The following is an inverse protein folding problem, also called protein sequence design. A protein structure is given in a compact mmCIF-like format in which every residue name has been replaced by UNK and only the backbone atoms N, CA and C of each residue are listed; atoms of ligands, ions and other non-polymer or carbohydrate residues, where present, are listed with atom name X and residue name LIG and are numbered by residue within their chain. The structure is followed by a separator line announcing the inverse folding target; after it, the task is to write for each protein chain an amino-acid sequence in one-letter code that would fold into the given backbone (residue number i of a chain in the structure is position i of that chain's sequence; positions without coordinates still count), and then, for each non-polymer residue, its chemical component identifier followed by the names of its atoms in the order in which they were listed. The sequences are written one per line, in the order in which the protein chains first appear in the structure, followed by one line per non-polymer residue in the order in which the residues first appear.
data_IF_749291979808
#
_entry.id   IF_749291979808
#
_cell.length_a   1.000
_cell.length_b   1.000
_cell.length_c   1.000
_cell.angle_alpha   90.00
_cell.angle_beta   90.00
_cell.angle_gamma   90.00
#
_symmetry.space_group_name_H-M   'P 1'
#
loop_
_entity.id
_entity.type
_entity.pdbx_description
1 polymer ?
#
# COMPACT_ATOMS: atom_id res chain seq x y z
N UNK A 1 10.80 -1.08 17.09
CA UNK A 1 10.98 -1.26 16.00
C UNK A 1 10.33 -3.08 15.87
N UNK A 2 10.05 -3.12 17.25
CA UNK A 2 9.48 -4.87 17.65
C UNK A 2 8.03 -5.50 16.61
N UNK A 3 7.74 -4.55 15.73
CA UNK A 3 6.46 -4.34 15.29
C UNK A 3 6.72 -5.10 14.00
N UNK A 4 8.09 -5.11 13.43
CA UNK A 4 8.45 -5.46 12.34
C UNK A 4 8.66 -6.71 12.59
N UNK A 5 8.98 -7.50 13.51
CA UNK A 5 9.84 -8.41 14.15
C UNK A 5 8.93 -9.96 13.75
N UNK A 6 9.02 -10.88 13.53
CA UNK A 6 8.18 -12.09 13.42
C UNK A 6 6.92 -11.94 13.02
N UNK A 7 7.03 -11.22 11.28
CA UNK A 7 5.75 -11.43 10.97
C UNK A 7 4.25 -10.67 11.13
N UNK A 8 4.61 -10.15 12.66
CA UNK A 8 3.67 -9.30 13.19
C UNK A 8 2.96 -7.85 12.15
N UNK A 9 3.64 -7.55 11.12
CA UNK A 9 4.05 -6.06 10.45
C UNK A 9 2.54 -6.85 9.32
N UNK A 10 2.60 -8.60 9.19
CA UNK A 10 1.61 -8.54 8.16
C UNK A 10 0.46 -8.75 8.50
N UNK A 11 -0.21 -9.21 9.84
CA UNK A 11 -1.58 -9.03 10.15
C UNK A 11 -2.14 -7.56 10.77
N UNK A 12 -1.11 -6.89 10.91
CA UNK A 12 -1.37 -5.27 10.92
C UNK A 12 -1.66 -4.92 9.16
N UNK A 13 -0.70 -5.21 8.30
CA UNK A 13 -1.25 -5.15 6.96
C UNK A 13 -2.63 -5.55 6.35
N UNK A 14 -2.77 -6.85 6.88
CA UNK A 14 -3.84 -7.56 7.17
C UNK A 14 -4.89 -6.80 7.28
N UNK A 15 -4.95 -6.28 8.35
CA UNK A 15 -6.12 -5.44 9.11
C UNK A 15 -6.14 -4.25 8.40
N UNK A 16 -5.34 -3.73 8.20
CA UNK A 16 -5.17 -2.39 7.02
C UNK A 16 -5.96 -2.45 5.89
N UNK A 17 -5.71 -3.66 4.95
CA UNK A 17 -6.22 -4.04 4.21
C UNK A 17 -7.62 -4.58 4.04
N UNK A 18 -8.13 -5.26 5.21
CA UNK A 18 -9.58 -5.19 5.44
C UNK A 18 -10.84 -4.49 5.30
N UNK A 19 -9.92 -2.69 5.93
CA UNK A 19 -10.67 -1.48 5.84
C UNK A 19 -10.04 -0.60 4.55
N UNK A 20 -9.62 -1.11 3.20
CA UNK A 20 -8.70 -0.38 1.98
C UNK A 20 -10.58 0.02 1.83
N UNK A 21 -11.40 -0.29 1.95
CA UNK A 21 -13.04 0.10 1.39
C UNK A 21 -13.16 1.48 1.71
N UNK A 22 -12.61 2.03 2.90
CA UNK A 22 -13.06 2.88 3.55
C UNK A 22 -12.02 3.80 2.21
N UNK A 23 -10.95 3.57 1.69
CA UNK A 23 -10.38 4.61 0.74
C UNK A 23 -10.96 4.93 -0.11
N UNK A 24 -12.01 4.04 -0.41
CA UNK A 24 -13.17 4.60 -1.88
C UNK A 24 -14.38 5.15 -1.89
N UNK A 25 -14.44 5.51 -0.51
CA UNK A 25 -15.39 6.31 0.09
C UNK A 25 -14.69 7.66 -0.69
N UNK A 26 -13.58 7.89 -0.85
CA UNK A 26 -13.08 9.15 -1.10
C UNK A 26 -12.71 8.62 -3.07
N UNK A 27 -13.55 10.13 -3.05
CA UNK A 27 -13.32 10.08 -4.97
C UNK A 27 -12.07 10.02 -5.26
N UNK A 28 -11.35 11.20 -4.74
CA UNK A 28 -9.63 11.47 -5.50
C UNK A 28 -9.00 10.18 -5.36
N UNK A 29 -9.12 9.82 -3.88
CA UNK A 29 -7.95 8.32 -4.11
C UNK A 29 -9.04 7.55 -5.17
N UNK A 30 -10.14 7.16 -5.31
CA UNK A 30 -10.51 5.68 -5.95
C UNK A 30 -10.24 6.44 -7.47
N UNK A 31 -10.42 8.43 -7.68
CA UNK A 31 -9.99 8.46 -8.93
C UNK A 31 -8.40 7.88 -9.74
N UNK A 32 -7.65 8.09 -8.12
CA UNK A 32 -6.23 8.19 -8.55
C UNK A 32 -5.58 6.53 -8.85
N UNK A 33 -6.67 6.13 -7.94
CA UNK A 33 -6.36 4.23 -8.25
C UNK A 33 -6.64 3.60 -9.61
N UNK A 34 -7.80 4.28 -9.90
CA UNK A 34 -8.29 3.43 -10.96
C UNK A 34 -7.38 4.10 -12.26
N UNK A 35 -6.80 5.37 -12.27
CA UNK A 35 -5.88 5.65 -13.15
C UNK A 35 -4.52 5.06 -13.43
N UNK A 36 -4.08 4.64 -12.11
CA UNK A 36 -2.55 4.09 -11.60
C UNK A 36 -2.74 2.30 -12.20
N UNK A 37 -3.89 1.89 -12.19
CA UNK A 37 -3.93 0.70 -12.34
C UNK A 37 -4.51 0.17 -14.14
N UNK A 38 -4.77 1.32 -14.32
CA UNK A 38 -5.05 1.57 -16.15
C UNK A 38 -3.57 1.71 -16.18
N UNK A 39 -3.19 2.82 -16.22
CA UNK A 39 -1.53 3.21 -16.57
C UNK A 39 -0.89 1.97 -16.67
N UNK A 40 -0.86 1.11 -15.76
CA UNK A 40 0.40 0.03 -15.56
C UNK A 40 -0.25 -0.97 -16.07
N UNK A 41 -1.46 -1.49 -16.29
CA UNK A 41 -2.02 -2.15 -17.37
C UNK A 41 -1.88 -2.05 -19.03
N UNK A 42 -1.31 -0.87 -19.71
CA UNK A 42 -1.60 0.23 -20.53
C UNK A 42 0.03 -0.33 -20.86
N UNK A 43 1.02 -0.32 -19.80
CA UNK A 43 2.23 0.27 -19.68
C UNK A 43 2.96 -1.45 -20.17
N UNK A 44 2.03 -3.05 -19.19
CA UNK A 44 2.41 -4.33 -19.19
C UNK A 44 1.92 -4.51 -20.59
N UNK A 45 1.40 -4.39 -21.06
CA UNK A 45 0.62 -4.65 -22.73
C UNK A 45 1.94 -4.42 -23.77
N UNK A 46 2.85 -2.91 -23.61
CA UNK A 46 3.59 -2.44 -24.46
C UNK A 46 4.80 -3.24 -23.87
N UNK A 47 5.48 -3.99 -23.05
CA UNK A 47 6.34 -4.76 -22.32
C UNK A 47 7.01 -6.06 -23.48
N UNK A 48 8.03 -6.24 -23.76
CA UNK A 48 8.63 -7.53 -24.12
C UNK A 48 8.23 -8.56 -22.50
N UNK A 49 8.12 -9.61 -23.04
CA UNK A 49 7.79 -10.95 -22.07
C UNK A 49 9.12 -10.54 -21.37
N UNK A 50 10.61 -10.70 -21.67
CA UNK A 50 11.76 -10.48 -20.69
C UNK A 50 11.79 -9.47 -20.20
N UNK A 51 11.16 -8.22 -20.44
CA UNK A 51 10.59 -6.82 -19.26
C UNK A 51 9.83 -6.82 -18.42
N UNK A 52 8.71 -7.54 -18.72
CA UNK A 52 7.74 -7.44 -17.96
C UNK A 52 7.67 -8.84 -16.60
N UNK A 53 8.89 -9.73 -16.76
CA UNK A 53 9.11 -10.34 -15.64
C UNK A 53 10.02 -8.90 -14.25
N UNK A 54 10.69 -8.10 -14.66
CA UNK A 54 11.44 -7.63 -13.77
C UNK A 54 10.36 -5.94 -14.11
N UNK A 55 9.07 -6.00 -14.56
CA UNK A 55 8.27 -4.99 -14.28
C UNK A 55 7.24 -5.64 -12.95
N UNK A 56 6.99 -6.48 -12.98
CA UNK A 56 6.42 -7.43 -12.09
C UNK A 56 7.03 -7.37 -10.39
N UNK A 57 8.35 -7.88 -10.71
CA UNK A 57 8.81 -7.69 -9.58
C UNK A 57 8.61 -6.21 -9.16
N UNK A 58 9.41 -5.26 -9.73
CA UNK A 58 9.32 -3.99 -9.53
C UNK A 58 7.68 -3.41 -8.33
N UNK A 59 6.99 -4.07 -9.15
CA UNK A 59 5.55 -3.99 -8.59
C UNK A 59 5.33 -4.57 -7.48
N UNK A 60 5.96 -6.15 -7.23
CA UNK A 60 6.02 -6.61 -5.91
C UNK A 60 6.85 -5.73 -5.02
N UNK A 61 7.80 -4.98 -5.08
CA UNK A 61 8.93 -4.71 -4.43
C UNK A 61 8.39 -3.44 -3.97
N UNK A 62 7.43 -2.55 -4.83
CA UNK A 62 6.65 -1.54 -4.44
C UNK A 62 5.49 -1.79 -3.85
N UNK A 63 4.61 -2.89 -3.72
CA UNK A 63 3.66 -2.86 -3.14
C UNK A 63 4.36 -3.60 -1.33
N UNK A 64 5.30 -4.34 -1.47
CA UNK A 64 5.93 -4.90 0.00
C UNK A 64 6.47 -3.49 0.36
N UNK A 65 7.25 -2.66 0.01
CA UNK A 65 7.22 -1.32 0.89
C UNK A 65 6.16 -0.25 0.97
N UNK A 66 4.94 -0.60 0.41
CA UNK A 66 4.00 -0.02 0.96
C UNK A 66 3.53 -0.45 2.24
N UNK A 67 3.72 -1.61 2.44
CA UNK A 67 2.81 -2.46 3.04
C UNK A 67 3.59 -2.23 4.96
N UNK A 68 5.60 -1.96 4.71
CA UNK A 68 6.16 -1.01 5.69
C UNK A 68 5.95 -0.01 5.99
N UNK A 69 5.21 1.14 5.13
CA UNK A 69 4.78 2.47 5.40
C UNK A 69 3.31 2.35 6.04
N UNK A 70 2.35 1.69 5.63
CA UNK A 70 0.80 1.63 6.28
C UNK A 70 1.08 0.95 7.55
N UNK A 71 1.82 0.14 8.03
CA UNK A 71 2.35 -0.58 9.01
C UNK A 71 3.13 0.53 10.21
N UNK A 72 3.69 1.41 10.10
CA UNK A 72 4.36 2.31 10.53
C UNK A 72 3.22 3.27 10.81
N UNK A 73 2.89 4.31 9.85
CA UNK A 73 1.84 5.17 9.89
C UNK A 73 0.46 4.49 10.98
N UNK A 74 0.69 3.17 11.22
CA UNK A 74 -0.49 2.97 12.21
C UNK A 74 -0.13 2.96 13.41
N UNK A 75 0.84 2.02 13.63
CA UNK A 75 1.69 2.58 14.67
C UNK A 75 1.88 3.67 15.38
N UNK A 76 2.11 4.76 14.19
CA UNK A 76 2.30 6.44 15.24
C UNK A 76 1.02 6.71 14.96
N UNK A 77 -0.26 6.72 14.35
CA UNK A 77 -1.51 6.44 14.87
C UNK A 77 -1.76 5.81 16.43
N UNK A 78 -1.64 4.72 16.41
CA UNK A 78 -1.78 3.94 17.96
C UNK A 78 -0.74 4.83 18.87
N UNK A 79 0.38 5.42 18.88
CA UNK A 79 1.39 5.66 19.84
C UNK A 79 0.99 7.20 20.15
N UNK A 80 0.73 8.34 19.19
CA UNK A 80 0.49 9.60 19.00
C UNK A 80 -1.07 10.10 18.99
N UNK A 81 -1.97 8.91 18.05
CA UNK A 81 -3.04 9.43 17.51
C UNK A 81 -4.23 10.25 18.51
N UNK A 82 -4.07 10.06 19.88
CA UNK A 82 -4.66 11.75 20.58
C UNK A 82 -3.93 12.78 20.54
N UNK A 83 -2.86 13.19 20.64
CA UNK A 83 -2.38 14.26 20.07
C UNK A 83 -2.23 14.48 18.58
N UNK A 84 -2.21 13.75 17.71
CA UNK A 84 -2.46 14.12 16.43
C UNK A 84 -4.21 15.14 15.93
N UNK A 85 -5.38 14.02 17.18
CA UNK A 85 -6.37 15.03 16.91
C UNK A 85 -6.56 16.38 17.63
N UNK A 86 -5.29 16.93 17.98
CA UNK A 86 -4.98 18.67 18.78
C UNK A 86 -4.47 19.42 17.81
N UNK A 87 -4.03 18.77 16.54
CA UNK A 87 -3.81 19.55 15.39
C UNK A 87 -5.08 19.91 14.40
#
# INVERSE_FOLDING_TARGET
MGIFENENYKVISDFIESKSHILSENREFNRVYILLSKKIEELSKLLKEEDKEKFNEILELFHKMEDYYYVFSYSLGVKYGEELKKL
#
